data_IF_514640700398
#
_entry.id   IF_514640700398
#
_cell.length_a   1.000
_cell.length_b   1.000
_cell.length_c   1.000
_cell.angle_alpha   90.00
_cell.angle_beta   90.00
_cell.angle_gamma   90.00
#
_symmetry.space_group_name_H-M   'P 1'
#
loop_
_entity.id
_entity.type
_entity.pdbx_description
1 polymer ?
#
# COMPACT_ATOMS: atom_id res chain seq x y z
N UNK A 1 -42.61 26.88 -40.87
CA UNK A 1 -42.63 25.93 -39.97
C UNK A 1 -41.34 24.98 -39.64
N UNK A 2 -41.04 24.26 -40.55
CA UNK A 2 -39.79 23.34 -40.70
C UNK A 2 -38.47 23.42 -40.20
N UNK A 3 -38.13 24.96 -40.75
CA UNK A 3 -36.87 25.22 -40.49
C UNK A 3 -36.87 25.36 -39.00
N UNK A 4 -38.09 26.26 -38.28
CA UNK A 4 -38.26 26.30 -36.61
C UNK A 4 -38.08 24.77 -35.84
N UNK A 5 -38.52 24.10 -36.72
CA UNK A 5 -38.26 22.84 -35.89
C UNK A 5 -37.06 21.92 -35.94
N UNK A 6 -36.54 21.66 -37.16
CA UNK A 6 -35.05 21.82 -37.18
C UNK A 6 -34.41 22.49 -36.31
N UNK A 7 -34.41 23.45 -36.46
CA UNK A 7 -33.12 24.21 -35.28
C UNK A 7 -33.25 23.97 -33.79
N UNK A 8 -34.94 24.05 -33.25
CA UNK A 8 -34.80 23.17 -32.36
C UNK A 8 -34.55 22.02 -31.72
N UNK A 9 -34.35 20.82 -32.70
CA UNK A 9 -34.20 19.49 -32.71
C UNK A 9 -32.40 19.40 -32.44
N UNK A 10 -32.16 20.56 -33.37
CA UNK A 10 -30.55 19.93 -33.21
C UNK A 10 -29.70 21.44 -32.10
N UNK A 11 -30.81 22.26 -31.62
CA UNK A 11 -30.45 22.55 -29.77
C UNK A 11 -30.24 21.25 -29.11
N UNK A 12 -31.86 20.20 -28.83
CA UNK A 12 -31.75 19.62 -27.70
C UNK A 12 -30.77 18.61 -28.24
N UNK A 13 -30.33 18.13 -29.94
CA UNK A 13 -29.18 17.04 -30.14
C UNK A 13 -27.80 17.78 -29.36
N UNK A 14 -27.51 19.18 -29.31
CA UNK A 14 -26.28 19.67 -28.91
C UNK A 14 -26.32 19.57 -27.10
N UNK A 15 -27.26 20.19 -26.37
CA UNK A 15 -27.84 19.77 -24.98
C UNK A 15 -27.56 17.95 -24.48
N UNK A 16 -28.29 17.24 -25.21
CA UNK A 16 -28.36 16.00 -25.31
C UNK A 16 -26.67 15.04 -25.11
N UNK A 17 -25.88 15.49 -26.32
CA UNK A 17 -24.45 15.34 -26.06
C UNK A 17 -23.67 15.73 -24.92
N UNK A 18 -23.97 17.00 -24.65
CA UNK A 18 -23.07 17.73 -23.37
C UNK A 18 -23.15 17.17 -22.46
N UNK A 19 -24.35 16.51 -21.93
CA UNK A 19 -25.24 15.80 -20.88
C UNK A 19 -24.02 14.51 -20.95
N UNK A 20 -24.58 13.82 -21.86
CA UNK A 20 -23.76 12.51 -22.38
C UNK A 20 -22.18 12.74 -21.99
N UNK A 21 -21.80 13.66 -22.38
CA UNK A 21 -20.02 13.97 -22.06
C UNK A 21 -20.01 14.29 -20.44
N UNK A 22 -21.23 14.78 -19.63
CA UNK A 22 -20.42 15.34 -18.58
C UNK A 22 -20.70 14.45 -17.48
N UNK A 23 -21.93 13.13 -17.74
CA UNK A 23 -22.09 11.77 -17.00
C UNK A 23 -21.21 10.80 -17.35
N UNK A 24 -20.28 10.88 -18.85
CA UNK A 24 -18.71 10.20 -19.10
C UNK A 24 -17.91 10.44 -17.87
N UNK A 25 -17.76 11.86 -17.95
CA UNK A 25 -16.48 12.96 -17.00
C UNK A 25 -17.19 12.08 -15.59
N UNK A 26 -17.95 11.85 -15.37
CA UNK A 26 -18.52 11.31 -14.13
C UNK A 26 -18.03 10.06 -13.96
N UNK A 27 -18.57 9.50 -14.46
CA UNK A 27 -18.45 7.51 -14.79
C UNK A 27 -16.85 7.67 -14.38
N UNK A 28 -15.63 8.21 -14.99
CA UNK A 28 -14.57 8.26 -15.18
C UNK A 28 -13.99 8.16 -13.66
N UNK A 29 -14.05 9.24 -13.25
CA UNK A 29 -13.92 9.44 -11.42
C UNK A 29 -14.16 9.03 -10.48
N UNK A 30 -15.53 8.55 -10.77
CA UNK A 30 -15.85 7.08 -9.96
C UNK A 30 -15.33 6.09 -10.40
N UNK A 31 -14.88 5.67 -11.48
CA UNK A 31 -14.36 4.83 -11.90
C UNK A 31 -12.77 4.46 -10.87
N UNK A 32 -12.19 5.65 -11.54
CA UNK A 32 -10.64 6.19 -10.70
C UNK A 32 -10.79 5.30 -9.15
N UNK A 33 -11.90 6.80 -8.69
CA UNK A 33 -12.37 6.22 -7.45
C UNK A 33 -12.43 5.04 -6.73
N UNK A 34 -13.15 4.34 -7.06
CA UNK A 34 -13.13 2.76 -6.82
C UNK A 34 -12.20 2.10 -6.83
N UNK A 35 -10.97 2.01 -7.91
CA UNK A 35 -9.89 1.73 -8.43
C UNK A 35 -8.98 2.35 -7.03
N UNK A 36 -8.87 3.55 -6.98
CA UNK A 36 -8.04 4.08 -5.29
C UNK A 36 -8.92 3.05 -4.31
N UNK A 37 -9.71 2.96 -3.85
CA UNK A 37 -10.45 2.19 -3.00
C UNK A 37 -10.35 0.71 -2.93
N UNK A 38 -10.12 0.26 -3.70
CA UNK A 38 -9.94 -1.01 -4.09
C UNK A 38 -8.77 -1.54 -3.96
N UNK A 39 -7.51 -0.49 -4.43
CA UNK A 39 -6.27 -0.50 -4.27
C UNK A 39 -5.75 -0.63 -2.82
N UNK A 40 -6.84 0.14 -1.84
CA UNK A 40 -6.85 0.29 -0.39
C UNK A 40 -7.16 -0.87 0.20
N UNK A 41 -7.89 -1.61 -0.41
CA UNK A 41 -8.60 -2.74 0.40
C UNK A 41 -8.31 -3.90 0.04
N UNK A 42 -7.31 -3.96 -0.94
CA UNK A 42 -6.30 -5.02 -1.10
C UNK A 42 -4.76 -4.93 -0.21
N UNK A 43 -5.05 -3.65 0.42
CA UNK A 43 -3.95 -3.68 2.23
C UNK A 43 -4.66 -4.23 2.77
N UNK A 44 -6.00 -3.96 3.23
CA UNK A 44 -6.96 -4.14 4.43
C UNK A 44 -7.71 -5.58 4.33
N UNK A 45 -7.94 -6.44 4.01
CA UNK A 45 -7.91 -7.61 4.41
C UNK A 45 -7.72 -9.52 3.56
N UNK A 46 -7.45 -10.15 4.41
CA UNK A 46 -7.80 -10.38 6.20
C UNK A 46 -6.73 -11.23 6.82
N UNK A 47 -6.31 -10.19 7.93
CA UNK A 47 -6.32 -10.57 9.65
C UNK A 47 -5.64 -12.18 9.83
N UNK A 48 -5.05 -13.06 9.00
CA UNK A 48 -4.34 -14.03 10.25
C UNK A 48 -3.59 -14.46 9.47
N UNK A 49 -3.02 -14.20 8.24
CA UNK A 49 -1.45 -13.86 7.35
C UNK A 49 -0.29 -13.46 8.23
N UNK A 50 0.80 -13.32 9.09
CA UNK A 50 1.85 -12.71 9.60
C UNK A 50 1.25 -10.85 9.13
N UNK A 51 1.33 -10.65 10.01
CA UNK A 51 1.15 -8.81 10.26
C UNK A 51 2.59 -8.35 9.63
N UNK A 52 3.97 -8.93 9.21
CA UNK A 52 4.86 -8.37 9.04
C UNK A 52 4.67 -7.47 7.99
N UNK A 53 3.98 -7.07 7.35
CA UNK A 53 3.48 -6.29 6.52
C UNK A 53 3.07 -4.70 7.05
N UNK A 54 3.18 -4.44 8.15
CA UNK A 54 2.60 -2.95 8.93
C UNK A 54 4.41 -3.13 8.91
N UNK A 55 4.96 -3.28 9.00
CA UNK A 55 7.19 -2.73 8.93
C UNK A 55 7.35 -2.54 7.54
N UNK A 56 6.70 -2.79 6.59
CA UNK A 56 7.02 -2.52 5.19
C UNK A 56 6.25 -3.05 4.53
N UNK A 57 6.24 -2.27 2.90
CA UNK A 57 5.41 -2.68 1.95
C UNK A 57 6.39 -4.12 1.22
N UNK A 58 7.37 -3.80 1.09
CA UNK A 58 8.77 -5.03 1.10
C UNK A 58 8.58 -6.17 1.58
N UNK A 59 8.27 -5.56 3.19
CA UNK A 59 9.03 -7.04 4.40
C UNK A 59 8.71 -8.14 3.61
N UNK A 60 7.67 -8.71 3.09
CA UNK A 60 7.46 -10.26 2.98
C UNK A 60 8.85 -10.98 2.03
N UNK A 61 8.51 -9.81 0.52
CA UNK A 61 9.61 -9.94 -0.37
C UNK A 61 10.99 -10.21 0.95
N UNK A 62 11.60 -9.96 1.27
CA UNK A 62 12.55 -9.09 2.05
C UNK A 62 12.67 -10.76 2.98
N UNK A 63 11.97 -11.24 3.72
CA UNK A 63 11.74 -12.39 4.42
C UNK A 63 11.68 -13.50 3.16
N UNK A 64 11.62 -13.78 1.86
CA UNK A 64 11.49 -14.51 1.21
C UNK A 64 13.15 -14.83 0.71
N UNK A 65 13.66 -13.61 0.21
CA UNK A 65 15.45 -13.51 -0.12
C UNK A 65 16.32 -14.31 1.07
N UNK A 66 15.61 -13.85 2.72
CA UNK A 66 16.48 -13.95 3.26
C UNK A 66 16.55 -15.44 3.79
N UNK A 67 15.33 -16.18 3.28
CA UNK A 67 15.03 -17.60 3.44
C UNK A 67 15.70 -18.17 2.39
N UNK A 68 16.13 -17.75 1.24
CA UNK A 68 16.46 -18.14 -0.17
C UNK A 68 17.98 -18.43 -0.29
N UNK A 69 18.94 -17.16 0.45
CA UNK A 69 20.16 -16.99 1.01
C UNK A 69 20.11 -17.26 2.73
N UNK A 70 19.39 -18.34 2.83
CA UNK A 70 19.89 -18.76 4.41
C UNK A 70 21.07 -19.30 4.50
N UNK A 71 21.78 -20.10 3.58
CA UNK A 71 22.75 -20.49 3.80
C UNK A 71 23.89 -19.57 3.21
N UNK A 72 23.80 -18.35 3.82
CA UNK A 72 25.06 -17.48 3.34
C UNK A 72 25.09 -16.42 4.81
N UNK A 73 24.14 -16.71 5.26
CA UNK A 73 24.02 -16.51 7.01
C UNK A 73 24.80 -17.35 7.74
N UNK A 74 25.52 -17.37 9.30
CA UNK A 74 25.91 -18.00 10.34
C UNK A 74 24.89 -17.96 11.35
N UNK A 75 23.72 -16.82 11.41
CA UNK A 75 22.22 -17.43 12.18
C UNK A 75 21.47 -15.83 11.34
N UNK A 76 20.44 -16.41 10.87
CA UNK A 76 19.38 -15.79 10.62
C UNK A 76 18.72 -14.81 10.96
N UNK A 77 18.77 -13.27 10.59
CA UNK A 77 18.78 -12.23 11.42
C UNK A 77 17.21 -12.27 11.52
N UNK A 78 16.95 -11.96 13.03
CA UNK A 78 15.56 -11.85 14.03
C UNK A 78 14.86 -10.49 12.71
N UNK A 79 13.65 -10.88 12.88
CA UNK A 79 12.55 -10.00 11.64
C UNK A 79 11.95 -8.91 12.66
N UNK A 80 11.41 -8.21 12.05
CA UNK A 80 11.61 -6.90 12.30
C UNK A 80 10.67 -6.68 14.00
N UNK A 81 11.61 -6.14 14.38
CA UNK A 81 11.59 -5.16 15.59
C UNK A 81 10.34 -5.34 16.27
N UNK A 82 9.49 -4.60 16.01
CA UNK A 82 8.24 -4.39 16.16
C UNK A 82 7.07 -5.63 16.22
N UNK A 83 7.54 -6.74 14.89
CA UNK A 83 6.94 -7.97 15.43
C UNK A 83 6.96 -8.34 16.86
N UNK A 84 8.10 -8.17 17.94
CA UNK A 84 8.84 -8.96 18.81
C UNK A 84 7.92 -7.69 19.74
N UNK A 85 7.10 -6.70 19.67
CA UNK A 85 7.40 -6.10 20.47
C UNK A 85 5.39 -5.96 20.95
N UNK A 86 5.29 -5.22 22.30
CA UNK A 86 4.24 -5.46 22.66
C UNK A 86 3.94 -3.97 23.19
N UNK A 87 3.11 -3.01 22.86
CA UNK A 87 2.46 -1.68 23.86
C UNK A 87 2.21 -2.38 24.77
N UNK A 88 2.14 -1.60 26.06
CA UNK A 88 1.54 -2.33 27.18
C UNK A 88 0.09 -1.34 27.22
N UNK A 89 0.13 0.24 27.14
CA UNK A 89 -0.66 0.88 27.39
C UNK A 89 -0.85 1.99 25.65
N UNK A 90 -1.93 1.82 25.52
CA UNK A 90 -1.95 2.31 23.75
C UNK A 90 -1.72 4.23 24.05
N UNK A 91 -2.38 4.73 25.34
CA UNK A 91 -2.44 6.11 24.69
C UNK A 91 -0.78 6.33 25.14
N UNK A 92 0.04 5.49 25.19
CA UNK A 92 2.07 5.54 24.66
C UNK A 92 2.24 5.49 23.34
N UNK A 93 1.25 5.21 22.09
CA UNK A 93 1.59 4.16 20.87
C UNK A 93 2.23 5.67 20.07
N UNK A 94 1.51 6.54 19.89
CA UNK A 94 2.47 7.58 19.07
C UNK A 94 3.61 8.61 19.62
N UNK A 95 3.71 8.23 20.93
CA UNK A 95 5.30 8.56 21.57
C UNK A 95 6.25 7.25 21.69
N UNK A 96 5.62 6.27 21.84
CA UNK A 96 6.82 4.94 21.43
C UNK A 96 6.89 4.61 20.10
N UNK A 97 5.92 5.19 19.18
CA UNK A 97 6.03 5.03 17.48
C UNK A 97 6.87 5.77 16.75
N UNK A 98 7.03 7.47 17.55
CA UNK A 98 7.77 8.28 17.08
C UNK A 98 9.15 8.40 17.95
N UNK A 99 9.18 7.84 18.91
CA UNK A 99 10.68 7.39 20.03
C UNK A 99 11.62 6.26 19.42
N UNK A 100 10.79 5.45 18.70
CA UNK A 100 11.67 4.55 18.28
C UNK A 100 11.59 4.46 16.41
N UNK A 101 10.57 4.76 15.67
CA UNK A 101 10.55 5.25 14.73
C UNK A 101 11.36 3.94 13.64
N UNK A 102 12.00 3.95 13.12
CA UNK A 102 12.39 3.04 12.21
C UNK A 102 12.72 1.38 12.60
N UNK A 103 13.69 1.64 14.00
CA UNK A 103 14.07 0.69 14.62
C UNK A 103 13.40 -0.68 14.58
N UNK A 104 11.95 0.11 14.63
CA UNK A 104 10.10 -1.11 14.40
C UNK A 104 10.48 -1.70 13.27
N UNK A 105 11.06 -1.16 12.06
CA UNK A 105 10.75 -1.55 10.73
C UNK A 105 12.27 -2.56 10.88
N UNK A 106 13.70 -2.47 11.30
CA UNK A 106 14.86 -2.77 11.56
C UNK A 106 14.87 -4.25 11.96
N UNK A 107 15.85 -4.94 11.19
CA UNK A 107 15.92 -5.94 11.71
C UNK A 107 17.09 -6.29 12.73
N UNK A 108 17.41 -7.72 13.02
CA UNK A 108 18.49 -8.01 14.44
C UNK A 108 19.33 -9.04 13.80
N UNK A 109 21.22 -8.74 13.80
CA UNK A 109 21.64 -9.43 12.77
C UNK A 109 22.48 -10.29 13.93
N UNK A 110 23.47 -11.18 14.19
CA UNK A 110 23.89 -11.70 15.17
C UNK A 110 25.56 -11.30 14.83
N UNK A 111 25.42 -10.89 13.70
CA UNK A 111 27.20 -10.78 13.22
C UNK A 111 27.25 -9.62 12.66
N UNK A 112 28.68 -8.62 12.14
CA UNK A 112 28.93 -8.23 11.15
C UNK A 112 28.95 -8.71 9.93
N UNK A 113 29.07 -10.06 9.70
CA UNK A 113 29.55 -10.48 8.34
C UNK A 113 27.47 -11.08 7.83
N UNK A 114 26.87 -11.19 8.90
CA UNK A 114 25.76 -11.37 8.98
C UNK A 114 24.71 -10.32 8.39
N UNK A 115 25.14 -8.97 9.09
CA UNK A 115 24.92 -7.49 8.93
C UNK A 115 24.81 -6.93 7.19
N UNK A 116 26.08 -7.97 6.76
CA UNK A 116 26.74 -7.06 5.35
C UNK A 116 25.41 -8.03 4.38
N UNK A 117 25.25 -9.64 4.91
CA UNK A 117 24.28 -10.01 3.69
C UNK A 117 23.21 -9.56 3.28
N UNK A 118 22.98 -9.37 4.95
CA UNK A 118 21.51 -8.57 5.06
C UNK A 118 21.55 -7.43 4.17
N UNK A 119 22.33 -6.36 4.57
CA UNK A 119 22.39 -5.22 3.42
C UNK A 119 22.43 -5.65 2.33
N UNK A 120 22.82 -6.53 1.54
CA UNK A 120 22.93 -6.56 0.32
C UNK A 120 21.79 -7.01 -0.04
N UNK A 121 20.67 -8.17 0.65
CA UNK A 121 19.28 -8.27 0.70
C UNK A 121 18.47 -7.11 0.74
N UNK A 122 18.98 -5.88 1.06
CA UNK A 122 18.00 -4.62 1.39
C UNK A 122 18.26 -3.29 0.23
N UNK A 123 19.45 -3.53 -0.29
CA UNK A 123 19.53 -2.82 -1.20
C UNK A 123 19.39 -2.63 -2.48
#
# INVERSE_FOLDING_TARGET
>A
MIQKNADNLRGQLEWTEEDIKNENNKRNELLRKAEEVANSAIEEKPVKQDRVTIYGRYTLAILKEIEKQAYRFKQIPIEPVGKHTCLIDIKWAIAVEQGLGNLLTGYLSSSREDERVLLEILS
#
